data_IF_998389770633
#
_entry.id   IF_998389770633
#
_cell.length_a   1.000
_cell.length_b   1.000
_cell.length_c   1.000
_cell.angle_alpha   90.00
_cell.angle_beta   90.00
_cell.angle_gamma   90.00
#
_symmetry.space_group_name_H-M   'P 1'
#
loop_
_entity.id
_entity.type
_entity.pdbx_description
1 polymer ?
#
# COMPACT_ATOMS: atom_id res chain seq x y z
N UNK A 1 -1.74 -8.13 2.73
CA UNK A 1 -0.99 -7.50 1.75
C UNK A 1 -0.31 -6.23 1.73
N UNK A 2 0.65 -5.69 1.90
CA UNK A 2 1.03 -4.17 1.18
C UNK A 2 1.78 -4.55 0.33
N UNK A 3 2.28 -4.04 -0.66
CA UNK A 3 3.21 -3.50 -1.64
C UNK A 3 2.71 -2.15 -2.33
N UNK A 4 3.74 -1.21 -1.18
CA UNK A 4 3.85 0.36 -1.55
C UNK A 4 5.05 1.02 -1.87
N UNK A 5 5.44 1.48 -3.01
CA UNK A 5 6.79 2.27 -3.15
C UNK A 5 6.51 3.65 -3.79
N UNK A 6 7.79 4.53 -4.07
CA UNK A 6 7.94 5.51 -4.54
C UNK A 6 7.25 6.41 -6.11
N UNK A 7 7.68 5.35 -6.58
CA UNK A 7 7.00 4.77 -8.42
C UNK A 7 6.69 3.52 -8.47
N UNK A 8 5.87 3.77 -10.05
CA UNK A 8 5.65 2.66 -10.46
C UNK A 8 6.39 1.27 -10.81
N UNK A 9 7.66 2.29 -11.10
CA UNK A 9 8.69 1.08 -11.37
C UNK A 9 9.27 0.40 -10.77
N UNK A 10 9.06 1.48 -8.99
CA UNK A 10 9.38 0.48 -7.99
C UNK A 10 8.13 -0.51 -7.43
N UNK A 11 7.11 -0.41 -7.70
CA UNK A 11 6.07 -1.35 -7.53
C UNK A 11 6.26 -2.47 -8.15
N UNK A 12 6.24 -2.57 -9.80
CA UNK A 12 6.77 -3.57 -10.48
C UNK A 12 8.16 -4.45 -9.97
N UNK A 13 8.97 -3.69 -9.96
CA UNK A 13 10.00 -3.97 -9.36
C UNK A 13 9.63 -5.24 -7.64
N UNK A 14 9.30 -4.63 -7.24
CA UNK A 14 8.59 -5.48 -6.23
C UNK A 14 7.86 -6.27 -6.26
N UNK A 15 6.87 -6.25 -7.18
CA UNK A 15 6.14 -7.58 -7.53
C UNK A 15 6.44 -8.25 -8.16
N UNK A 16 7.75 -8.27 -8.98
CA UNK A 16 8.10 -9.06 -9.97
C UNK A 16 7.27 -9.43 -10.71
N UNK A 17 6.84 -11.12 -11.24
CA UNK A 17 5.84 -11.29 -11.94
C UNK A 17 4.32 -11.68 -11.69
N UNK A 18 4.24 -11.28 -10.15
CA UNK A 18 3.19 -11.38 -9.67
C UNK A 18 2.05 -9.74 -10.28
N UNK A 19 1.03 -10.24 -10.73
CA UNK A 19 -0.08 -9.23 -11.98
C UNK A 19 -0.57 -8.30 -10.17
N UNK A 20 -0.28 -6.90 -10.36
CA UNK A 20 -0.89 -5.97 -9.27
C UNK A 20 -2.25 -6.26 -9.16
N UNK A 21 -3.24 -6.86 -10.46
CA UNK A 21 -5.09 -6.36 -10.68
C UNK A 21 -5.29 -7.61 -9.70
N UNK A 22 -4.89 -8.52 -10.25
CA UNK A 22 -5.12 -9.96 -9.31
C UNK A 22 -4.32 -9.75 -7.23
N UNK A 23 -4.06 -9.38 -7.58
CA UNK A 23 -3.26 -8.95 -5.68
C UNK A 23 -4.81 -7.78 -5.27
N UNK A 24 -4.12 -6.66 -5.88
CA UNK A 24 -5.78 -6.05 -5.49
C UNK A 24 -7.41 -6.46 -5.25
N UNK A 25 -7.34 -7.57 -6.47
CA UNK A 25 -8.86 -8.06 -6.34
C UNK A 25 -8.96 -8.96 -5.20
N UNK A 26 -7.41 -10.05 -4.88
CA UNK A 26 -7.80 -10.28 -3.19
C UNK A 26 -7.51 -9.45 -2.08
N UNK A 27 -7.95 -8.09 -2.37
CA UNK A 27 -7.40 -7.27 -0.63
C UNK A 27 -6.45 -6.39 -0.31
N UNK A 28 -5.43 -7.41 -1.54
CA UNK A 28 -3.92 -5.96 -1.17
C UNK A 28 -4.13 -4.95 -1.06
N UNK A 29 -3.31 -4.21 -0.68
CA UNK A 29 -2.89 -2.53 -0.83
C UNK A 29 -1.68 -2.56 -1.63
N UNK A 30 -1.73 -2.22 -3.23
CA UNK A 30 -0.68 -2.26 -4.29
C UNK A 30 -0.24 -0.79 -5.03
N UNK A 31 0.70 -0.28 -4.70
CA UNK A 31 1.14 0.83 -5.42
C UNK A 31 1.59 2.26 -4.83
N UNK A 32 1.68 2.90 -5.33
CA UNK A 32 2.33 4.42 -5.05
C UNK A 32 1.76 4.78 -3.84
N UNK A 33 1.95 6.38 -2.81
CA UNK A 33 1.40 6.27 -1.47
C UNK A 33 0.22 6.76 -1.83
N UNK A 34 -0.09 7.84 -3.38
CA UNK A 34 -1.33 8.07 -3.91
C UNK A 34 -2.18 6.84 -4.11
N UNK A 35 -1.79 5.83 -4.85
CA UNK A 35 -2.90 4.35 -4.83
C UNK A 35 -3.22 3.73 -4.06
N UNK A 36 -1.92 3.74 -2.66
CA UNK A 36 -2.80 3.75 -1.90
C UNK A 36 -2.93 4.10 -0.73
N UNK A 37 -3.37 5.54 -0.79
CA UNK A 37 -4.44 6.20 0.15
C UNK A 37 -5.83 5.89 -0.77
N UNK A 38 -5.99 6.25 -2.07
CA UNK A 38 -7.20 6.29 -2.73
C UNK A 38 -7.56 4.52 -2.44
N UNK A 39 -7.05 3.24 -2.09
CA UNK A 39 -7.35 1.77 -1.88
C UNK A 39 -7.89 2.06 -0.37
N UNK A 40 -6.97 3.09 0.73
CA UNK A 40 -7.79 2.94 1.60
C UNK A 40 -8.84 3.70 2.31
N UNK A 41 -8.90 4.61 1.35
CA UNK A 41 -9.96 5.91 1.49
C UNK A 41 -10.91 4.71 1.09
N UNK A 42 -11.19 3.80 -0.37
CA UNK A 42 -12.51 3.31 -0.43
C UNK A 42 -12.62 2.45 0.29
N UNK A 43 -12.20 1.38 1.33
CA UNK A 43 -12.23 1.01 2.22
C UNK A 43 -13.30 1.47 3.59
N UNK A 44 -12.49 2.73 3.73
CA UNK A 44 -12.48 3.39 4.77
C UNK A 44 -14.58 3.69 4.69
N UNK A 45 -14.35 4.40 2.89
CA UNK A 45 -16.19 4.56 2.93
C UNK A 45 -16.97 2.99 2.85
N UNK A 46 -16.83 2.10 2.73
CA UNK A 46 -17.43 0.55 3.16
C UNK A 46 -17.27 0.51 4.56
N UNK A 47 -17.15 1.32 5.47
CA UNK A 47 -17.29 1.34 7.22
C UNK A 47 -16.20 0.27 7.69
N UNK A 48 -15.12 0.12 6.93
CA UNK A 48 -13.83 -0.12 7.79
C UNK A 48 -12.60 0.62 7.87
N UNK A 49 -12.85 0.04 9.55
CA UNK A 49 -12.28 1.13 10.74
C UNK A 49 -10.74 1.04 10.43
N UNK A 50 -10.05 0.16 10.19
CA UNK A 50 -8.56 -0.43 10.41
C UNK A 50 -8.57 -1.56 9.25
N UNK A 51 -7.10 -1.53 9.10
CA UNK A 51 -6.08 -2.40 7.89
C UNK A 51 -4.84 -2.23 8.29
N UNK A 52 -4.83 -3.86 8.55
CA UNK A 52 -3.58 -4.41 8.90
C UNK A 52 -2.80 -4.57 8.02
N UNK A 53 -1.83 -4.03 7.69
CA UNK A 53 -0.87 -4.10 6.69
C UNK A 53 0.17 -5.10 7.00
N UNK A 54 0.25 -6.28 6.08
CA UNK A 54 1.31 -7.52 6.54
C UNK A 54 2.27 -6.81 5.94
N UNK A 55 3.67 -6.37 6.96
CA UNK A 55 5.06 -6.55 6.68
C UNK A 55 5.99 -7.53 6.82
N UNK A 56 6.19 -7.83 5.49
CA UNK A 56 6.99 -9.08 4.87
C UNK A 56 8.27 -9.22 4.82
N UNK A 57 9.43 -7.19 4.34
CA UNK A 57 10.55 -6.92 4.04
C UNK A 57 10.84 -6.39 5.44
N UNK A 58 11.49 -7.18 6.86
CA UNK A 58 11.47 -6.53 7.72
C UNK A 58 12.67 -5.58 7.91
N UNK A 59 13.90 -6.06 6.81
CA UNK A 59 14.91 -4.62 6.69
C UNK A 59 14.46 -3.41 5.78
N UNK A 60 13.51 -3.41 5.28
CA UNK A 60 13.12 -2.39 4.20
C UNK A 60 12.66 -1.04 4.89
N UNK A 61 13.51 -0.69 6.33
CA UNK A 61 12.58 0.78 6.94
C UNK A 61 11.94 1.98 6.44
N UNK A 62 13.26 1.83 5.30
CA UNK A 62 12.86 2.58 4.34
C UNK A 62 11.47 3.12 3.81
N UNK A 63 10.89 1.96 3.39
CA UNK A 63 9.69 1.76 2.99
C UNK A 63 8.69 1.84 3.90
N UNK A 64 8.90 1.37 4.98
CA UNK A 64 7.97 2.13 6.01
C UNK A 64 8.11 3.22 6.35
N UNK A 65 9.31 4.04 6.46
CA UNK A 65 9.16 5.75 6.34
C UNK A 65 8.60 6.25 5.65
N UNK A 66 8.37 5.74 4.34
CA UNK A 66 7.89 6.18 3.11
C UNK A 66 5.95 6.34 3.29
N UNK A 67 5.61 5.14 4.29
CA UNK A 67 4.43 4.73 4.17
C UNK A 67 3.70 6.40 5.53
N UNK A 68 4.64 5.95 6.39
CA UNK A 68 4.60 6.71 7.57
C UNK A 68 4.24 7.87 7.29
N UNK A 69 5.38 8.78 6.44
CA UNK A 69 5.60 10.12 5.95
C UNK A 69 4.58 10.20 4.71
N UNK A 70 3.98 9.88 3.61
CA UNK A 70 3.31 9.93 2.29
C UNK A 70 1.89 9.30 2.90
N UNK A 71 1.30 8.27 3.34
CA UNK A 71 0.53 7.44 3.70
C UNK A 71 -0.44 8.10 4.56
N UNK A 72 0.09 7.98 5.34
CA UNK A 72 -0.39 8.23 7.62
C UNK A 72 -1.60 9.55 7.11
N UNK A 73 -0.60 10.52 6.84
CA UNK A 73 -0.99 11.90 7.39
C UNK A 73 -2.23 12.09 6.35
N UNK A 74 -2.50 11.19 5.01
CA UNK A 74 -3.62 11.81 4.36
C UNK A 74 -4.68 10.97 4.39
N UNK A 75 -4.80 9.91 6.10
CA UNK A 75 -5.84 9.00 6.04
C UNK A 75 -6.36 9.62 7.76
N UNK A 76 -5.44 10.92 8.13
CA UNK A 76 -5.74 11.52 9.89
C UNK A 76 -6.36 12.61 9.56
N UNK A 77 -7.96 12.24 9.71
CA UNK A 77 -8.75 13.57 9.91
C UNK A 77 -8.23 14.27 11.39
#
# INVERSE_FOLDING_TARGET
RGVIAASEDEVRAKLGERSADELRARGAIIGTPEQAVAQLTALAAMGVQGVMLQWLELDDITNLELIAAEVLPRLRD
#
